data_IF_552699584975
#
_entry.id   IF_552699584975
#
_cell.length_a   1.000
_cell.length_b   1.000
_cell.length_c   1.000
_cell.angle_alpha   90.00
_cell.angle_beta   90.00
_cell.angle_gamma   90.00
#
_symmetry.space_group_name_H-M   'P 1'
#
loop_
_entity.id
_entity.type
_entity.pdbx_description
1 polymer ?
#
# COMPACT_ATOMS: atom_id res chain seq x y z
N UNK A 1 -9.04 -2.50 32.16
CA UNK A 1 -9.54 -2.48 30.23
C UNK A 1 -9.00 -3.95 30.10
N UNK A 2 -10.00 -4.80 29.69
CA UNK A 2 -10.04 -6.09 29.10
C UNK A 2 -10.06 -6.25 27.51
N UNK A 3 -8.31 -6.35 27.71
CA UNK A 3 -8.33 -6.63 26.01
C UNK A 3 -7.74 -8.34 26.21
N UNK A 4 -8.07 -9.33 25.19
CA UNK A 4 -8.05 -10.47 24.86
C UNK A 4 -7.44 -10.61 23.49
N UNK A 5 -6.53 -11.61 23.65
CA UNK A 5 -5.33 -12.02 22.20
C UNK A 5 -6.42 -13.02 21.53
N UNK A 6 -6.54 -12.31 20.26
CA UNK A 6 -7.83 -13.66 19.55
C UNK A 6 -6.76 -13.91 18.05
N UNK A 7 -7.07 -15.28 17.73
CA UNK A 7 -6.09 -15.71 16.61
C UNK A 7 -6.96 -14.81 15.58
N UNK A 8 -6.42 -14.08 14.57
CA UNK A 8 -7.46 -13.78 13.33
C UNK A 8 -7.55 -15.23 12.49
N UNK A 9 -9.19 -15.23 11.96
CA UNK A 9 -9.38 -16.11 11.35
C UNK A 9 -9.53 -16.11 9.82
N UNK A 10 -8.72 -16.77 9.56
CA UNK A 10 -8.62 -16.58 7.58
C UNK A 10 -9.75 -16.51 6.78
N UNK A 11 -9.95 -14.95 6.63
CA UNK A 11 -10.91 -15.13 5.51
C UNK A 11 -11.04 -15.01 3.93
N UNK A 12 -11.38 -16.01 3.53
CA UNK A 12 -11.33 -15.88 1.97
C UNK A 12 -11.98 -14.62 1.22
N UNK A 13 -11.14 -13.66 1.14
CA UNK A 13 -10.81 -12.22 0.23
C UNK A 13 -11.80 -11.87 -1.06
N UNK A 14 -12.13 -13.43 -1.87
CA UNK A 14 -13.59 -13.37 -2.47
C UNK A 14 -14.49 -13.94 -2.41
N UNK A 15 -14.90 -14.23 -0.79
CA UNK A 15 -16.20 -14.23 -0.44
C UNK A 15 -16.97 -13.07 0.37
N UNK A 16 -17.63 -12.75 -0.46
CA UNK A 16 -18.81 -11.23 -0.21
C UNK A 16 -19.83 -11.77 1.18
N UNK A 17 -18.79 -12.01 2.46
CA UNK A 17 -19.81 -11.55 3.61
C UNK A 17 -20.46 -10.07 3.71
N UNK A 18 -21.71 -10.69 4.23
CA UNK A 18 -22.66 -9.58 4.37
C UNK A 18 -21.63 -8.27 5.00
N UNK A 19 -20.66 -8.37 6.15
CA UNK A 19 -19.85 -7.79 6.69
C UNK A 19 -19.06 -7.05 6.03
N UNK A 20 -18.05 -7.73 5.09
CA UNK A 20 -17.56 -6.86 4.01
C UNK A 20 -17.65 -6.30 2.62
N UNK A 21 -19.22 -6.51 2.55
CA UNK A 21 -19.75 -5.78 1.52
C UNK A 21 -20.48 -4.48 2.42
N UNK A 22 -20.53 -4.50 3.53
CA UNK A 22 -21.07 -3.41 4.46
C UNK A 22 -20.02 -2.37 4.60
N UNK A 23 -18.74 -3.07 4.91
CA UNK A 23 -17.30 -2.06 5.14
C UNK A 23 -16.99 -1.76 3.89
N UNK A 24 -17.05 -2.22 2.48
CA UNK A 24 -16.39 -1.73 1.23
C UNK A 24 -17.34 -0.46 0.97
N UNK A 25 -18.99 -0.71 1.34
CA UNK A 25 -20.04 0.29 1.24
C UNK A 25 -19.35 1.25 1.72
N UNK A 26 -19.18 1.54 2.92
CA UNK A 26 -19.06 2.51 3.77
C UNK A 26 -17.85 3.15 3.51
N UNK A 27 -16.81 2.60 3.34
CA UNK A 27 -15.27 2.95 2.63
C UNK A 27 -15.88 3.81 1.54
N UNK A 28 -16.61 3.43 0.08
CA UNK A 28 -16.88 3.96 -0.93
C UNK A 28 -17.70 4.98 -0.93
N UNK A 29 -18.26 5.02 0.00
CA UNK A 29 -19.41 6.04 0.85
C UNK A 29 -18.59 7.39 1.16
N UNK A 30 -17.61 6.94 2.32
CA UNK A 30 -16.74 8.18 2.75
C UNK A 30 -15.47 8.82 1.29
N UNK A 31 -15.01 8.14 0.54
CA UNK A 31 -14.23 7.97 -0.64
C UNK A 31 -14.87 8.80 -1.61
N UNK A 32 -16.56 9.25 -1.90
CA UNK A 32 -17.51 9.79 -2.33
C UNK A 32 -17.55 10.94 -1.80
N UNK A 33 -17.49 11.56 -0.50
CA UNK A 33 -17.57 12.36 0.09
C UNK A 33 -16.42 13.26 -0.06
N UNK A 34 -15.14 12.51 0.19
CA UNK A 34 -13.74 13.48 -0.18
C UNK A 34 -13.48 13.79 -1.54
N UNK A 35 -14.65 13.61 -2.53
CA UNK A 35 -14.60 13.60 -3.82
C UNK A 35 -15.04 15.22 -4.10
N UNK A 36 -14.22 16.35 -4.70
CA UNK A 36 -14.88 17.78 -5.82
C UNK A 36 -16.12 17.42 -5.96
N UNK A 37 -17.32 18.21 -6.19
CA UNK A 37 -18.38 18.15 -7.25
C UNK A 37 -17.99 18.30 -8.56
N UNK A 38 -18.89 17.86 -9.29
CA UNK A 38 -18.09 18.12 -10.46
C UNK A 38 -18.45 19.47 -11.06
N UNK A 39 -17.67 20.52 -11.10
CA UNK A 39 -18.15 22.13 -11.56
C UNK A 39 -18.18 21.76 -12.96
N UNK A 40 -19.31 22.69 -13.40
CA UNK A 40 -19.80 23.53 -15.06
C UNK A 40 -18.28 23.77 -16.13
N UNK A 41 -17.44 24.08 -15.34
CA UNK A 41 -16.07 24.03 -15.91
C UNK A 41 -15.21 22.67 -16.17
N UNK A 42 -15.28 21.96 -15.53
CA UNK A 42 -14.89 20.57 -16.05
C UNK A 42 -15.96 19.79 -17.28
N UNK A 43 -16.72 20.29 -17.57
CA UNK A 43 -17.75 19.76 -18.61
C UNK A 43 -17.43 20.46 -19.53
N UNK A 44 -16.64 21.81 -19.81
CA UNK A 44 -15.90 22.51 -21.63
C UNK A 44 -14.77 22.07 -21.63
N UNK A 45 -13.78 21.18 -20.23
CA UNK A 45 -12.47 20.92 -20.55
C UNK A 45 -12.78 19.77 -20.78
N UNK A 46 -13.75 18.88 -20.58
CA UNK A 46 -13.44 17.16 -21.22
C UNK A 46 -12.88 16.66 -20.29
N UNK A 47 -12.19 17.07 -19.07
CA UNK A 47 -11.04 17.03 -18.28
C UNK A 47 -12.59 16.25 -16.79
N UNK A 48 -12.89 15.09 -16.96
CA UNK A 48 -13.52 14.37 -15.86
C UNK A 48 -12.90 13.83 -14.81
N UNK A 49 -12.01 14.68 -14.47
CA UNK A 49 -11.08 14.49 -12.97
C UNK A 49 -11.89 15.22 -11.57
N UNK A 50 -12.74 13.93 -11.18
CA UNK A 50 -12.97 14.67 -9.48
C UNK A 50 -11.23 14.66 -9.16
N UNK A 51 -11.26 15.71 -7.89
CA UNK A 51 -10.20 15.52 -7.04
C UNK A 51 -10.39 15.48 -5.55
N UNK A 52 -9.80 15.21 -5.09
CA UNK A 52 -9.85 15.02 -3.81
C UNK A 52 -9.97 16.11 -3.08
N UNK A 53 -10.85 16.59 -1.44
CA UNK A 53 -11.21 17.79 -1.01
C UNK A 53 -10.05 17.45 0.02
N UNK A 54 -9.57 16.50 0.82
CA UNK A 54 -8.96 16.24 1.78
C UNK A 54 -7.81 15.28 1.25
N UNK A 55 -6.45 15.69 1.56
CA UNK A 55 -5.04 14.76 1.05
C UNK A 55 -5.46 13.59 1.82
N UNK A 56 -5.36 12.18 0.40
CA UNK A 56 -5.96 10.99 1.03
C UNK A 56 -4.28 10.19 0.78
N UNK A 57 -3.98 9.87 2.03
CA UNK A 57 -2.60 8.89 2.12
C UNK A 57 -2.88 7.28 2.32
N UNK A 58 -2.38 6.61 1.32
CA UNK A 58 -2.49 5.34 1.10
C UNK A 58 -1.19 4.60 1.73
N UNK A 59 -1.68 3.63 3.09
CA UNK A 59 -0.52 2.65 2.98
C UNK A 59 -0.63 1.50 2.70
N UNK A 60 0.25 0.76 2.05
CA UNK A 60 1.00 -0.69 1.55
C UNK A 60 2.32 -1.28 1.79
N UNK A 61 2.23 -2.65 1.80
CA UNK A 61 3.22 -3.36 1.69
C UNK A 61 3.41 -4.50 0.70
N UNK A 62 5.16 -4.49 0.52
CA UNK A 62 4.64 -5.54 -0.79
C UNK A 62 6.22 -6.14 -0.22
N UNK A 63 6.35 -7.25 -1.27
CA UNK A 63 7.71 -8.46 -0.79
C UNK A 63 7.82 -8.39 -1.74
N UNK A 64 9.41 -8.19 -2.12
CA UNK A 64 10.44 -8.21 -3.26
C UNK A 64 11.44 -9.03 -3.26
N UNK A 65 11.83 -10.09 -4.18
CA UNK A 65 12.67 -11.26 -3.90
C UNK A 65 13.91 -10.62 -4.51
N UNK A 66 14.98 -10.34 -4.02
CA UNK A 66 16.51 -10.25 -4.69
C UNK A 66 16.65 -10.42 -5.97
N UNK A 67 16.03 -11.71 -6.27
CA UNK A 67 16.17 -12.15 -7.77
C UNK A 67 14.76 -12.16 -7.98
N UNK A 68 14.40 -11.41 -8.61
CA UNK A 68 13.22 -11.31 -9.74
C UNK A 68 13.10 -11.76 -11.04
N UNK A 69 14.19 -12.42 -11.36
CA UNK A 69 14.20 -12.26 -12.68
C UNK A 69 13.61 -13.53 -13.33
N UNK A 70 13.10 -13.45 -14.28
CA UNK A 70 12.60 -14.68 -15.61
C UNK A 70 13.87 -15.93 -15.46
N UNK A 71 13.66 -16.91 -15.05
CA UNK A 71 14.42 -18.41 -15.14
C UNK A 71 14.66 -18.46 -16.65
N UNK A 72 13.42 -18.22 -17.70
CA UNK A 72 13.59 -17.94 -19.41
C UNK A 72 13.86 -16.44 -20.18
N UNK A 73 15.15 -16.82 -20.77
CA UNK A 73 15.45 -16.15 -21.33
C UNK A 73 16.00 -16.53 -22.87
N UNK A 74 15.44 -15.63 -23.97
CA UNK A 74 16.07 -16.59 -25.11
C UNK A 74 17.87 -15.22 -25.31
N UNK A 75 18.61 -16.53 -25.09
CA UNK A 75 20.06 -16.43 -25.86
C UNK A 75 20.37 -17.17 -27.17
N UNK A 76 21.62 -16.40 -27.77
CA UNK A 76 22.32 -17.20 -28.76
C UNK A 76 22.91 -18.09 -28.36
N UNK A 77 22.83 -19.09 -29.40
CA UNK A 77 23.32 -20.40 -29.30
C UNK A 77 25.19 -20.96 -28.25
N UNK A 78 25.45 -19.86 -28.37
CA UNK A 78 27.01 -19.66 -28.02
C UNK A 78 27.11 -18.78 -26.69
N UNK A 79 26.06 -18.13 -26.07
CA UNK A 79 26.13 -17.75 -25.05
C UNK A 79 25.51 -18.50 -23.82
N UNK A 80 26.10 -18.48 -22.46
CA UNK A 80 25.56 -19.17 -21.56
C UNK A 80 25.63 -18.06 -20.42
N UNK A 81 24.50 -17.98 -19.69
CA UNK A 81 24.23 -17.58 -18.72
C UNK A 81 24.04 -17.86 -17.23
N UNK A 82 24.88 -17.35 -16.42
CA UNK A 82 24.77 -17.67 -14.98
C UNK A 82 23.95 -17.17 -14.10
N UNK A 83 23.20 -17.72 -13.97
CA UNK A 83 22.28 -16.79 -12.39
C UNK A 83 22.02 -17.51 -11.25
N UNK A 84 22.79 -16.39 -10.16
CA UNK A 84 22.15 -17.16 -8.74
C UNK A 84 20.67 -18.14 -9.05
N UNK A 85 21.51 -18.97 -7.78
CA UNK A 85 20.14 -20.27 -7.58
C UNK A 85 19.11 -19.56 -7.33
N UNK A 86 17.97 -19.76 -6.80
CA UNK A 86 16.95 -19.67 -5.93
C UNK A 86 16.30 -17.98 -6.37
N UNK A 87 15.64 -17.30 -5.18
CA UNK A 87 15.20 -16.00 -5.44
C UNK A 87 16.20 -15.11 -4.87
N UNK A 88 17.10 -15.78 -3.86
CA UNK A 88 17.61 -14.67 -3.08
C UNK A 88 16.75 -14.32 -1.40
N UNK A 89 17.50 -13.08 -0.99
CA UNK A 89 17.37 -12.34 0.11
C UNK A 89 15.31 -12.06 -0.25
N UNK A 90 14.49 -12.29 0.77
CA UNK A 90 13.40 -11.65 0.49
C UNK A 90 13.27 -10.00 1.19
N UNK A 91 12.91 -8.68 0.61
CA UNK A 91 12.66 -7.55 1.00
C UNK A 91 11.18 -7.60 1.69
N UNK A 92 10.71 -6.72 3.07
CA UNK A 92 9.52 -6.37 2.56
C UNK A 92 9.78 -4.89 2.63
N UNK A 93 8.84 -3.83 1.89
CA UNK A 93 9.03 -2.64 1.76
C UNK A 93 7.26 -2.15 1.98
N UNK A 94 7.61 -0.93 3.02
CA UNK A 94 6.53 -0.30 2.76
C UNK A 94 6.72 1.19 2.28
N UNK A 95 5.39 1.78 2.17
CA UNK A 95 5.82 3.08 1.78
C UNK A 95 4.10 4.01 1.92
N UNK A 96 4.49 5.25 2.37
CA UNK A 96 3.07 6.31 2.47
C UNK A 96 2.73 6.96 1.23
N UNK A 97 1.48 6.66 0.19
CA UNK A 97 1.86 7.24 -1.02
C UNK A 97 0.39 8.37 -0.56
N UNK A 98 0.63 9.54 -0.93
CA UNK A 98 -0.05 11.18 -0.61
C UNK A 98 -0.69 11.37 -2.01
N UNK A 99 -2.23 11.63 -1.89
CA UNK A 99 -2.84 12.28 -3.26
C UNK A 99 -3.61 13.48 -2.70
N UNK A 100 -2.79 14.71 -3.26
CA UNK A 100 -2.92 16.12 -2.68
C UNK A 100 -3.86 16.55 -4.20
N UNK A 101 -4.65 17.43 -3.50
CA UNK A 101 -5.30 18.56 -4.50
C UNK A 101 -4.10 19.78 -5.03
N UNK A 102 -3.76 19.39 -6.21
CA UNK A 102 -3.54 21.00 -6.80
C UNK A 102 -3.68 21.37 -7.40
N UNK A 103 -4.26 23.14 -6.86
CA UNK A 103 -5.39 24.04 -7.79
C UNK A 103 -6.66 23.42 -7.66
N UNK A 104 -7.12 23.94 -8.19
CA UNK A 104 -8.54 23.55 -8.36
C UNK A 104 -9.30 22.51 -9.10
N UNK A 105 -8.49 22.00 -10.23
CA UNK A 105 -8.46 20.88 -10.45
C UNK A 105 -7.49 19.57 -11.00
N UNK A 106 -6.45 19.49 -10.39
CA UNK A 106 -5.79 18.64 -10.57
C UNK A 106 -5.20 17.61 -8.94
N UNK A 107 -5.27 16.29 -9.01
CA UNK A 107 -4.21 15.65 -8.19
C UNK A 107 -2.68 15.51 -8.16
N UNK A 108 -2.22 15.48 -7.21
CA UNK A 108 -0.67 15.28 -7.53
C UNK A 108 -0.78 14.05 -6.72
N UNK A 109 0.03 12.99 -7.00
CA UNK A 109 0.56 11.62 -6.32
C UNK A 109 1.73 11.82 -6.07
N UNK A 110 2.32 11.64 -4.54
CA UNK A 110 3.48 11.37 -4.11
C UNK A 110 4.08 10.73 -2.67
N UNK A 111 5.05 10.24 -2.40
CA UNK A 111 5.23 9.72 -1.61
C UNK A 111 5.57 10.67 -0.51
N UNK A 112 5.12 10.18 0.86
CA UNK A 112 5.14 10.90 1.82
C UNK A 112 7.19 10.95 2.16
N UNK A 113 7.68 11.71 2.12
CA UNK A 113 8.67 12.11 3.06
C UNK A 113 9.06 11.05 3.56
N UNK A 114 10.39 10.40 3.88
CA UNK A 114 11.43 9.23 4.86
C UNK A 114 9.93 8.04 5.08
N UNK A 115 8.85 8.08 4.56
CA UNK A 115 8.21 6.82 4.68
C UNK A 115 8.10 5.86 3.80
N UNK A 116 8.72 5.70 2.85
CA UNK A 116 9.20 4.15 2.20
C UNK A 116 10.66 3.56 3.02
N UNK A 117 9.96 2.75 3.71
CA UNK A 117 10.88 1.64 4.28
C UNK A 117 11.26 0.01 3.52
N UNK A 118 12.19 -0.06 3.84
CA UNK A 118 12.88 -1.71 3.18
C UNK A 118 13.32 -2.16 4.96
N UNK A 119 12.94 -3.60 4.96
CA UNK A 119 13.38 -4.45 5.65
C UNK A 119 13.46 -5.37 5.02
N UNK A 120 14.38 -6.66 5.84
CA UNK A 120 15.20 -7.80 5.33
C UNK A 120 13.93 -8.68 5.82
N UNK A 121 13.45 -9.52 5.37
CA UNK A 121 12.45 -10.28 5.72
C UNK A 121 12.91 -11.87 4.96
N UNK A 122 14.03 -11.97 5.98
CA UNK A 122 14.54 -13.82 5.54
C UNK A 122 13.99 -14.63 6.04
N UNK A 123 13.33 -14.97 7.33
CA UNK A 123 12.64 -15.64 8.28
C UNK A 123 11.64 -16.16 7.57
N UNK A 124 11.16 -15.55 6.30
CA UNK A 124 9.98 -15.98 5.60
C UNK A 124 10.55 -16.85 4.67
N UNK A 125 11.67 -16.90 4.27
CA UNK A 125 12.42 -17.68 3.16
C UNK A 125 12.65 -18.96 3.94
N UNK A 126 12.90 -19.27 5.55
CA UNK A 126 13.37 -20.55 6.13
C UNK A 126 12.06 -21.75 6.41
N UNK A 127 10.49 -20.71 6.79
CA UNK A 127 10.17 -21.96 6.83
C UNK A 127 8.88 -22.16 5.50
N UNK A 128 8.97 -23.44 4.66
CA UNK A 128 7.93 -23.85 3.77
C UNK A 128 7.12 -23.76 4.07
N UNK A 129 6.41 -23.35 5.16
CA UNK A 129 5.27 -23.23 5.50
C UNK A 129 4.58 -22.03 6.44
N UNK A 130 5.56 -21.44 6.56
CA UNK A 130 5.47 -19.90 7.68
C UNK A 130 5.20 -18.90 6.95
N UNK A 131 3.90 -18.16 7.76
CA UNK A 131 3.78 -16.77 7.70
C UNK A 131 4.64 -15.93 7.24
N UNK A 132 4.53 -15.45 6.07
CA UNK A 132 5.26 -14.32 5.65
C UNK A 132 5.14 -13.16 6.65
N UNK A 133 4.70 -12.62 7.50
CA UNK A 133 4.18 -11.76 8.48
C UNK A 133 5.46 -11.88 9.06
N UNK A 134 6.25 -13.18 9.55
CA UNK A 134 6.82 -13.07 10.87
C UNK A 134 8.26 -11.99 10.77
N UNK A 135 8.52 -11.38 9.95
CA UNK A 135 9.68 -10.41 9.37
C UNK A 135 8.52 -8.81 9.81
N UNK A 136 7.60 -8.66 9.55
CA UNK A 136 6.64 -7.23 9.44
C UNK A 136 5.49 -7.57 10.55
N UNK A 137 6.26 -6.69 11.77
CA UNK A 137 5.44 -7.65 12.75
C UNK A 137 4.57 -5.87 13.11
N UNK A 138 3.88 -5.98 14.38
CA UNK A 138 2.77 -4.67 14.11
C UNK A 138 3.88 -3.73 15.15
N UNK A 139 5.24 -4.35 15.88
CA UNK A 139 5.86 -3.15 16.77
C UNK A 139 6.64 -2.26 15.53
N UNK A 140 7.03 -3.09 14.30
CA UNK A 140 7.39 -2.56 13.87
C UNK A 140 6.72 -1.46 12.31
N UNK A 141 5.34 -2.04 12.47
CA UNK A 141 4.05 -1.46 11.81
C UNK A 141 4.10 0.05 12.64
N UNK A 142 3.82 -0.44 13.85
CA UNK A 142 3.52 1.01 14.97
C UNK A 142 4.58 1.92 14.70
N UNK A 143 5.46 1.60 15.23
CA UNK A 143 6.83 2.76 15.01
C UNK A 143 6.71 3.71 13.56
N UNK A 144 6.61 2.71 12.98
CA UNK A 144 6.61 3.10 11.20
C UNK A 144 5.52 4.72 11.09
N UNK A 145 4.49 3.82 11.80
CA UNK A 145 3.37 4.30 11.00
C UNK A 145 3.45 5.64 12.22
N UNK A 146 4.35 6.09 13.45
CA UNK A 146 4.38 7.04 14.13
C UNK A 146 4.81 7.83 13.86
N UNK A 147 6.43 7.65 13.17
CA UNK A 147 7.43 8.49 12.46
C UNK A 147 6.02 9.56 11.22
N UNK A 148 5.46 8.81 10.48
CA UNK A 148 4.45 8.78 9.59
C UNK A 148 3.52 9.78 9.80
N UNK A 149 3.23 9.64 11.23
CA UNK A 149 1.89 10.68 11.84
C UNK A 149 2.52 11.74 12.25
N UNK A 150 3.95 11.72 12.73
CA UNK A 150 4.54 12.82 12.45
C UNK A 150 4.83 13.95 11.79
N UNK A 151 5.20 13.28 10.65
CA UNK A 151 5.57 14.27 9.19
C UNK A 151 4.12 14.34 8.91
N UNK A 152 3.08 14.13 8.41
CA UNK A 152 1.66 14.19 7.85
C UNK A 152 1.37 15.78 8.21
N UNK A 153 1.00 16.11 9.66
CA UNK A 153 0.69 17.16 9.94
C UNK A 153 1.29 18.33 8.80
N UNK A 154 2.45 18.24 9.11
CA UNK A 154 3.60 19.44 8.46
C UNK A 154 3.70 19.63 7.17
N UNK A 155 3.13 18.41 6.26
CA UNK A 155 3.28 18.32 4.94
C UNK A 155 2.21 18.68 4.36
N UNK A 156 1.26 18.10 5.01
CA UNK A 156 0.03 17.64 4.36
C UNK A 156 -1.58 18.41 5.21
N UNK A 157 -0.92 18.81 6.58
CA UNK A 157 -2.31 18.90 7.29
C UNK A 157 -3.38 18.15 7.63
N UNK A 158 -4.11 18.52 7.81
CA UNK A 158 -5.58 17.26 7.60
C UNK A 158 -5.70 16.47 6.60
N UNK A 159 -5.63 15.64 6.99
CA UNK A 159 -5.37 13.99 5.71
C UNK A 159 -6.45 13.04 6.39
N UNK A 160 -6.90 11.98 5.20
CA UNK A 160 -7.82 10.36 5.61
C UNK A 160 -6.33 10.11 5.01
N UNK A 161 -6.29 9.05 5.90
CA UNK A 161 -5.04 7.67 6.04
C UNK A 161 -5.76 6.51 5.80
N UNK A 162 -5.79 5.55 4.55
CA UNK A 162 -6.39 4.50 3.92
C UNK A 162 -5.03 3.56 4.18
N UNK A 163 -5.33 2.33 4.85
CA UNK A 163 -5.26 1.15 4.69
C UNK A 163 -5.62 -0.48 4.00
N UNK A 164 -5.41 -0.59 2.95
CA UNK A 164 -6.04 -1.94 2.76
C UNK A 164 -5.57 -3.08 3.88
N UNK A 165 -6.97 -3.31 4.12
CA UNK A 165 -6.50 -4.70 5.16
C UNK A 165 -7.03 -6.07 4.35
#
# INVERSE_FOLDING_TARGET
MDCSFKVGERRDIGADNVANVIYRRIHLERKRTNLNKRTSLNKRTNLNKRTAIRTEVFLDESYCNLHHVAQRTWLLPKICRSLPSGKGRRFCITGAGAITQVGKLRTRGEWVKGSVKVWTADKAAITSAGDYHGDFTSEKFERWFWQLCETLPDEYGECDIMMAL
#
